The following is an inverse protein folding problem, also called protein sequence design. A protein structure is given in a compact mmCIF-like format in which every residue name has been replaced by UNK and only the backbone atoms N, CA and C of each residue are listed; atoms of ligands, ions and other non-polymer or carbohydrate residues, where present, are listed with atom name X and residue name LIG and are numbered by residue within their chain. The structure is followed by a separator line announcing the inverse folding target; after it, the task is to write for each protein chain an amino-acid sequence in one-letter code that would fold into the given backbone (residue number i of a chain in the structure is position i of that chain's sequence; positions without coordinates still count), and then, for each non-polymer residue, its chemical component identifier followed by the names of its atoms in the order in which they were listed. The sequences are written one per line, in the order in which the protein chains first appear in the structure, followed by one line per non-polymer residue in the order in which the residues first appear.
data_IF_144335438346
#
_entry.id   IF_144335438346
#
_cell.length_a   1.000
_cell.length_b   1.000
_cell.length_c   1.000
_cell.angle_alpha   90.00
_cell.angle_beta   90.00
_cell.angle_gamma   90.00
#
_symmetry.space_group_name_H-M   'P 1'
#
loop_
_entity.id
_entity.type
_entity.pdbx_description
1 polymer ?
#
# COMPACT_ATOMS: atom_id res chain seq x y z
N UNK A 1 9.86 -18.20 -0.87
CA UNK A 1 8.52 -17.73 -0.61
C UNK A 1 9.04 -16.34 -0.03
N UNK A 2 9.11 -15.56 -0.63
CA UNK A 2 9.44 -14.13 -0.49
C UNK A 2 7.94 -13.53 0.24
N UNK A 3 7.88 -12.48 1.06
CA UNK A 3 6.78 -11.89 1.51
C UNK A 3 7.04 -10.40 1.56
N UNK A 4 6.32 -9.46 1.17
CA UNK A 4 5.93 -8.07 1.48
C UNK A 4 4.66 -7.92 2.09
N UNK A 5 3.92 -7.16 2.77
CA UNK A 5 2.63 -7.53 3.66
C UNK A 5 2.48 -5.68 4.35
N UNK A 6 3.92 -5.31 3.94
CA UNK A 6 3.38 -3.29 4.48
C UNK A 6 3.73 -2.33 2.99
N UNK A 7 2.56 -2.41 2.19
CA UNK A 7 2.68 -1.08 1.71
C UNK A 7 1.33 -0.34 1.44
N UNK A 8 1.14 0.26 0.72
CA UNK A 8 0.50 1.74 0.93
C UNK A 8 -0.09 2.00 -0.38
N UNK A 9 -1.82 2.16 -0.66
CA UNK A 9 -2.02 2.50 -1.71
C UNK A 9 -2.74 4.40 -1.72
N UNK A 10 -2.77 4.63 -2.88
CA UNK A 10 -3.22 6.14 -2.61
C UNK A 10 -4.17 6.51 -1.40
N UNK A 11 -4.69 5.89 -0.88
CA UNK A 11 -5.94 6.25 -0.17
C UNK A 11 -5.05 6.75 1.56
N UNK A 12 -3.77 6.05 1.44
CA UNK A 12 -2.80 6.99 2.34
C UNK A 12 -2.47 8.62 2.29
N UNK A 13 -2.71 8.85 1.08
CA UNK A 13 -2.42 10.79 1.01
C UNK A 13 -1.17 10.69 0.51
N UNK A 14 -0.09 10.01 0.84
CA UNK A 14 1.57 10.17 0.28
C UNK A 14 1.67 8.64 -0.29
N UNK A 15 1.54 7.63 -0.83
CA UNK A 15 1.94 6.55 -1.90
C UNK A 15 0.97 6.86 -3.37
N UNK A 16 1.85 6.65 -3.98
CA UNK A 16 1.65 6.89 -5.79
C UNK A 16 1.08 5.59 -6.56
N UNK A 17 0.82 5.43 -7.59
CA UNK A 17 0.65 4.49 -8.08
C UNK A 17 -1.05 3.56 -8.20
N UNK A 18 -1.13 2.94 -8.98
CA UNK A 18 -2.54 2.21 -8.67
C UNK A 18 -2.08 0.95 -8.13
N UNK A 19 -2.93 0.06 -7.38
CA UNK A 19 -3.16 -1.66 -6.99
C UNK A 19 -2.75 -2.35 -7.57
N UNK A 20 -2.75 -2.30 -9.23
CA UNK A 20 -2.73 -3.42 -10.09
C UNK A 20 -1.08 -2.52 -10.53
N UNK A 21 -0.91 -1.83 -10.91
CA UNK A 21 0.99 -1.84 -10.47
C UNK A 21 1.44 -2.01 -9.66
N UNK A 22 1.44 -2.19 -8.65
CA UNK A 22 1.97 -2.93 -7.74
C UNK A 22 1.71 -4.47 -7.58
N UNK A 23 1.03 -4.69 -7.72
CA UNK A 23 1.11 -6.04 -7.98
C UNK A 23 1.52 -7.06 -9.03
N UNK A 24 1.25 -6.12 -10.08
CA UNK A 24 2.40 -6.32 -11.53
C UNK A 24 4.13 -6.34 -11.10
N UNK A 25 4.16 -4.97 -10.32
CA UNK A 25 5.61 -4.67 -10.22
C UNK A 25 6.15 -6.22 -8.99
N UNK A 26 5.43 -6.80 -7.98
CA UNK A 26 5.62 -8.04 -7.01
C UNK A 26 5.63 -9.04 -8.15
N UNK A 27 4.82 -9.21 -9.27
CA UNK A 27 5.14 -10.59 -9.68
C UNK A 27 6.12 -10.66 -10.17
N UNK A 28 6.63 -9.50 -11.09
CA UNK A 28 7.96 -9.29 -11.25
C UNK A 28 9.23 -9.43 -11.09
N UNK A 29 9.24 -9.19 -9.21
CA UNK A 29 10.41 -8.96 -8.65
C UNK A 29 10.40 -10.44 -8.07
N UNK A 30 8.98 -11.26 -7.86
CA UNK A 30 9.25 -13.26 -7.43
C UNK A 30 8.69 -12.96 -6.05
N UNK A 31 7.65 -11.92 -5.65
CA UNK A 31 7.30 -11.64 -4.36
C UNK A 31 6.09 -12.54 -4.15
N UNK A 32 5.87 -13.62 -3.45
CA UNK A 32 4.84 -14.77 -2.93
C UNK A 32 3.67 -14.43 -2.56
N UNK A 33 4.15 -13.27 -1.32
CA UNK A 33 3.12 -12.89 -1.16
C UNK A 33 2.83 -11.20 -0.95
N UNK A 34 1.52 -10.48 -1.42
CA UNK A 34 2.18 -9.21 -1.06
C UNK A 34 0.38 -8.70 -0.58
N UNK A 35 0.78 -7.78 0.22
CA UNK A 35 -0.16 -6.80 1.27
C UNK A 35 -0.03 -5.64 1.05
N UNK A 36 -1.29 -5.08 1.71
CA UNK A 36 -1.57 -3.51 1.82
C UNK A 36 -1.42 -3.17 3.47
N UNK A 37 -0.80 -2.37 4.01
CA UNK A 37 -0.78 -1.93 5.47
C UNK A 37 -1.57 -0.61 5.61
N UNK A 38 -2.55 0.05 4.83
CA UNK A 38 -2.43 1.44 4.98
C UNK A 38 -3.31 1.89 6.34
N UNK A 39 -2.70 3.48 6.14
CA UNK A 39 -2.81 4.14 7.65
C UNK A 39 -4.14 4.15 7.86
N UNK A 40 -4.79 3.34 8.70
CA UNK A 40 -6.29 4.00 9.56
C UNK A 40 -6.65 5.34 9.27
N UNK A 41 -7.88 5.65 8.98
CA UNK A 41 -8.33 6.82 9.45
C UNK A 41 -8.41 7.27 10.95
N UNK A 42 -7.81 8.89 11.55
CA UNK A 42 -7.42 8.96 12.48
C UNK A 42 -7.58 10.46 12.45
N UNK A 43 -7.75 11.03 13.96
CA UNK A 43 -7.92 12.21 14.21
C UNK A 43 -6.71 13.20 14.15
N UNK A 44 -5.92 12.74 13.35
CA UNK A 44 -4.25 13.15 13.49
C UNK A 44 -3.17 12.75 12.32
N UNK A 45 -2.47 13.60 11.72
CA UNK A 45 -1.75 13.22 10.59
C UNK A 45 -2.74 12.78 9.73
N UNK A 46 -3.78 13.95 8.99
CA UNK A 46 -4.28 13.89 8.18
C UNK A 46 -3.65 13.88 7.02
N UNK A 47 -2.61 14.03 6.45
CA UNK A 47 -1.18 13.90 5.50
C UNK A 47 -0.94 12.88 5.10
N UNK A 48 -1.19 11.62 5.74
CA UNK A 48 -0.71 9.92 5.69
C UNK A 48 -1.82 9.48 5.81
N UNK A 49 -2.98 9.53 6.29
CA UNK A 49 -4.09 9.06 6.35
C UNK A 49 -5.34 8.51 5.80
N UNK A 50 -5.93 7.82 5.89
CA UNK A 50 -6.99 7.22 5.11
C UNK A 50 -8.40 8.62 5.64
N UNK A 51 -9.41 8.25 4.27
CA UNK A 51 -10.52 9.25 5.07
C UNK A 51 -11.66 8.20 5.40
N UNK A 52 -12.40 8.59 6.21
CA UNK A 52 -13.51 8.16 6.39
C UNK A 52 -14.78 8.55 5.50
#
# INVERSE_FOLDING_TARGET
MRVDLHNHTTLCNHATGTVEEYVKRAIELGIDEYGFACHAPMNFDPKYRMKL
#
